data_IF_835871778671
#
_entry.id   IF_835871778671
#
_cell.length_a   1.000
_cell.length_b   1.000
_cell.length_c   1.000
_cell.angle_alpha   90.00
_cell.angle_beta   90.00
_cell.angle_gamma   90.00
#
_symmetry.space_group_name_H-M   'P 1'
#
loop_
_entity.id
_entity.type
_entity.pdbx_description
1 polymer ?
#
# COMPACT_ATOMS: atom_id res chain seq x y z
N UNK A 1 13.59 4.35 -0.51
CA UNK A 1 13.77 4.80 -1.85
C UNK A 1 12.33 4.04 -2.45
N UNK A 2 11.68 4.39 -3.25
CA UNK A 2 10.43 4.24 -3.62
C UNK A 2 10.79 3.46 -5.11
N UNK A 3 10.88 2.08 -5.70
CA UNK A 3 11.31 1.70 -6.70
C UNK A 3 10.37 1.77 -7.76
N UNK A 4 10.51 2.47 -8.58
CA UNK A 4 9.64 3.11 -9.33
C UNK A 4 9.65 1.61 -10.73
N UNK A 5 10.07 0.42 -10.37
CA UNK A 5 9.50 -0.16 -11.14
C UNK A 5 8.16 -1.03 -10.84
N UNK A 6 7.60 -0.75 -9.83
CA UNK A 6 6.21 -1.01 -8.81
C UNK A 6 5.49 0.25 -8.75
N UNK A 7 5.00 0.40 -9.55
CA UNK A 7 3.23 1.30 -9.45
C UNK A 7 2.27 0.14 -9.44
N UNK A 8 1.92 0.72 -8.70
CA UNK A 8 0.50 -0.36 -8.48
C UNK A 8 -0.55 0.46 -9.42
N UNK A 9 -1.16 -0.30 -10.60
CA UNK A 9 -1.98 0.67 -11.39
C UNK A 9 -3.29 -0.18 -11.19
N UNK A 10 -3.39 -0.96 -10.82
CA UNK A 10 -4.93 -1.75 -10.62
C UNK A 10 -4.47 -2.21 -8.94
N UNK A 11 -6.46 -2.18 -8.99
CA UNK A 11 -7.68 -2.71 -7.41
C UNK A 11 -6.38 -4.41 -7.14
N UNK A 12 -6.56 -5.26 -8.13
CA UNK A 12 -6.21 -6.15 -8.47
C UNK A 12 -4.88 -6.28 -7.62
N UNK A 13 -3.68 -5.67 -8.60
CA UNK A 13 -2.66 -5.15 -7.83
C UNK A 13 -2.73 -4.80 -6.63
N UNK A 14 -3.36 -3.77 -6.04
CA UNK A 14 -3.04 -3.31 -4.54
C UNK A 14 -3.55 -4.96 -3.54
N UNK A 15 -4.91 -5.53 -3.76
CA UNK A 15 -4.90 -6.53 -3.00
C UNK A 15 -3.66 -7.86 -3.15
N UNK A 16 -3.23 -7.67 -4.03
CA UNK A 16 -2.42 -8.73 -4.23
C UNK A 16 -0.92 -8.19 -3.07
N UNK A 17 -0.48 -6.96 -3.31
CA UNK A 17 0.55 -6.16 -2.57
C UNK A 17 -0.08 -6.36 -0.90
N UNK A 18 -1.00 -6.30 -0.70
CA UNK A 18 -1.70 -6.00 0.94
C UNK A 18 -1.66 -7.74 1.37
N UNK A 19 -2.19 -8.71 0.18
CA UNK A 19 -1.54 -9.93 1.01
C UNK A 19 -0.82 -10.48 1.22
N UNK A 20 0.43 -10.00 0.55
CA UNK A 20 1.98 -10.09 0.26
C UNK A 20 2.32 -9.49 1.55
N UNK A 21 2.01 -8.40 2.03
CA UNK A 21 2.00 -7.79 3.26
C UNK A 21 1.60 -9.13 4.36
N UNK A 22 0.32 -9.27 4.58
CA UNK A 22 -0.07 -9.91 4.97
C UNK A 22 0.16 -11.08 5.75
N UNK A 23 1.16 -11.92 4.43
CA UNK A 23 1.24 -13.04 4.48
C UNK A 23 3.47 -12.98 4.93
N UNK A 24 3.69 -11.86 5.15
CA UNK A 24 4.99 -11.10 5.55
C UNK A 24 5.85 -11.76 4.32
N UNK A 25 5.27 -11.67 2.92
CA UNK A 25 6.34 -11.95 1.76
C UNK A 25 7.36 -10.80 1.52
N UNK A 26 7.10 -9.88 2.49
CA UNK A 26 8.45 -8.70 2.21
C UNK A 26 9.27 -8.58 3.14
N UNK A 27 8.94 -10.36 4.08
CA UNK A 27 10.06 -9.47 5.07
C UNK A 27 10.06 -8.72 6.08
N UNK A 28 9.26 -7.75 6.08
CA UNK A 28 8.91 -6.28 6.88
C UNK A 28 8.52 -7.13 7.63
N UNK A 29 9.28 -6.26 9.61
CA UNK A 29 8.83 -6.67 10.68
C UNK A 29 8.19 -5.51 11.19
N UNK A 30 6.82 -5.89 12.27
CA UNK A 30 6.16 -5.22 12.78
C UNK A 30 5.31 -3.53 11.51
N UNK A 31 4.70 -4.42 10.93
CA UNK A 31 3.74 -4.02 10.06
C UNK A 31 2.55 -3.87 11.10
N UNK A 32 1.96 -2.29 11.54
CA UNK A 32 1.30 -1.99 12.56
C UNK A 32 -0.03 -1.84 11.22
N UNK A 33 0.37 -1.04 10.05
CA UNK A 33 -0.62 -1.08 9.15
C UNK A 33 -0.15 -0.46 7.41
N UNK A 34 -1.02 -0.21 6.84
CA UNK A 34 -1.36 0.29 5.51
C UNK A 34 -2.22 1.67 5.15
N UNK A 35 -1.65 2.51 4.76
CA UNK A 35 -2.26 3.53 4.40
C UNK A 35 -2.00 4.81 3.45
N UNK A 36 -3.00 4.76 2.41
CA UNK A 36 -2.84 5.60 1.13
C UNK A 36 -2.66 7.26 1.23
N UNK A 37 -1.84 7.80 0.65
CA UNK A 37 -0.72 9.16 1.01
C UNK A 37 -0.73 9.66 -0.09
N UNK A 38 -0.72 10.92 -0.62
CA UNK A 38 -0.19 12.11 -1.67
C UNK A 38 0.68 12.50 -1.16
N UNK A 39 1.05 12.80 0.24
CA UNK A 39 1.90 13.90 0.60
C UNK A 39 3.25 13.68 0.57
N UNK A 40 3.59 13.11 -1.31
CA UNK A 40 5.28 13.93 -1.64
C UNK A 40 5.50 14.83 -2.16
N UNK A 41 6.74 15.30 -2.99
CA UNK A 41 7.06 16.56 -3.50
C UNK A 41 6.18 16.63 -5.22
N UNK A 42 5.94 14.86 -5.69
CA UNK A 42 5.47 14.95 -7.19
C UNK A 42 3.96 15.54 -6.85
N UNK A 43 3.16 14.85 -6.06
CA UNK A 43 1.86 15.04 -5.05
C UNK A 43 1.12 13.82 -6.11
N UNK A 44 1.97 12.65 -6.77
CA UNK A 44 1.71 11.49 -7.06
C UNK A 44 1.44 10.27 -5.47
N UNK A 45 -0.32 9.83 -5.53
CA UNK A 45 -0.58 9.03 -4.38
C UNK A 45 0.41 7.96 -4.52
N UNK A 46 0.63 7.26 -3.48
CA UNK A 46 1.20 6.03 -3.14
C UNK A 46 0.75 5.49 -1.80
N UNK A 47 1.18 4.21 -1.81
CA UNK A 47 0.21 3.98 -0.34
C UNK A 47 2.15 3.22 0.35
N UNK A 48 1.45 3.79 1.82
CA UNK A 48 2.63 3.40 2.67
C UNK A 48 2.42 2.50 4.11
N UNK A 49 3.57 1.93 3.77
CA UNK A 49 3.39 0.72 4.66
C UNK A 49 4.01 2.05 5.99
N UNK A 50 3.07 0.99 7.72
CA UNK A 50 3.73 1.88 8.90
C UNK A 50 4.33 0.85 10.01
N UNK A 51 4.95 1.26 10.16
CA UNK A 51 5.33 0.30 11.78
C UNK A 51 4.32 0.72 13.05
N UNK A 52 4.48 0.07 13.89
CA UNK A 52 3.74 0.30 15.32
C UNK A 52 4.12 1.62 15.77
N UNK A 53 5.03 2.53 15.12
CA UNK A 53 5.22 3.84 15.74
C UNK A 53 4.81 5.05 14.64
N UNK A 54 3.83 4.01 13.53
CA UNK A 54 3.93 5.18 12.63
C UNK A 54 4.86 5.86 11.82
N UNK A 55 5.78 4.95 11.63
CA UNK A 55 7.15 5.45 11.11
C UNK A 55 6.91 4.54 9.24
N UNK A 56 7.13 5.21 8.23
CA UNK A 56 7.39 4.63 7.21
C UNK A 56 8.09 3.98 6.94
N UNK A 57 7.60 2.28 6.45
CA UNK A 57 8.85 1.35 6.55
C UNK A 57 9.15 1.60 4.98
N UNK A 58 7.51 1.27 4.21
CA UNK A 58 8.03 1.07 2.90
C UNK A 58 6.63 2.14 2.16
N UNK A 59 7.44 2.48 0.60
CA UNK A 59 6.38 3.21 0.00
C UNK A 59 5.84 2.76 -1.27
N UNK A 60 5.10 2.54 -2.36
CA UNK A 60 5.09 2.11 -3.36
C UNK A 60 4.16 3.23 -4.22
N UNK A 61 4.52 3.31 -4.91
CA UNK A 61 3.44 4.32 -5.79
C UNK A 61 2.11 3.91 -6.18
N UNK A 62 0.91 4.51 -6.53
CA UNK A 62 0.04 3.85 -7.09
C UNK A 62 -0.55 4.83 -8.22
N UNK A 63 -1.58 4.05 -9.08
CA UNK A 63 -2.32 5.07 -9.82
C UNK A 63 -3.78 5.73 -9.09
N UNK A 64 -3.76 6.72 -9.94
CA UNK A 64 -4.78 7.75 -9.17
C UNK A 64 -6.38 6.52 -8.90
N UNK A 65 -6.55 5.95 -9.87
CA UNK A 65 -8.09 4.96 -9.86
C UNK A 65 -7.38 4.17 -8.83
N UNK A 66 -6.82 3.65 -8.46
CA UNK A 66 -6.18 2.73 -7.13
C UNK A 66 -5.82 3.55 -5.94
N UNK A 67 -5.80 5.04 -5.75
CA UNK A 67 -5.94 5.86 -4.74
C UNK A 67 -7.32 6.02 -4.43
N UNK A 68 -8.30 6.74 -5.44
CA UNK A 68 -9.51 6.54 -5.32
C UNK A 68 -10.90 5.45 -4.86
N UNK A 69 -10.26 4.44 -5.82
CA UNK A 69 -11.34 3.03 -5.58
C UNK A 69 -10.48 2.33 -4.35
N UNK A 70 -8.84 2.27 -4.09
CA UNK A 70 -8.54 1.53 -2.73
C UNK A 70 -8.71 1.92 -1.58
N UNK A 71 -9.33 2.42 -1.34
CA UNK A 71 -9.43 3.61 0.29
C UNK A 71 -10.21 2.47 1.04
N UNK A 72 -11.08 1.86 0.74
CA UNK A 72 -12.07 1.12 1.24
C UNK A 72 -11.24 -0.31 1.32
N UNK A 73 -10.09 -0.79 0.49
CA UNK A 73 -9.45 -2.03 0.72
C UNK A 73 -8.88 -1.69 1.59
N UNK A 74 -7.62 -0.63 1.76
CA UNK A 74 -6.70 -0.33 2.81
C UNK A 74 -7.44 -0.16 4.42
N UNK A 75 -8.31 0.23 4.69
CA UNK A 75 -9.17 0.78 5.29
C UNK A 75 -9.66 -0.47 5.91
N UNK A 76 -10.34 -1.11 5.10
CA UNK A 76 -10.99 -2.86 5.93
C UNK A 76 -10.63 -3.35 5.77
N UNK A 77 -8.95 -3.77 5.39
CA UNK A 77 -8.47 -5.02 4.43
C UNK A 77 -8.49 -5.24 3.40
N UNK A 78 -7.68 -6.37 2.49
CA UNK A 78 -8.25 -6.93 1.60
C UNK A 78 -9.76 -8.05 1.94
N UNK A 79 -10.48 -7.64 0.90
CA UNK A 79 -11.77 -8.69 1.02
C UNK A 79 -11.14 -10.25 0.86
N UNK A 80 -11.36 -10.72 1.54
CA UNK A 80 -11.26 -12.22 1.86
C UNK A 80 -12.03 -12.82 0.84
N UNK A 81 -11.53 -13.09 -0.86
CA UNK A 81 -12.69 -13.78 -1.65
C UNK A 81 -13.01 -15.47 -1.11
N UNK A 82 -14.03 -15.60 -0.29
CA UNK A 82 -14.68 -16.23 0.18
C UNK A 82 -15.21 -17.61 -1.13
#
# INVERSE_FOLDING_TARGET
>A
MINDKDIIETLDELEAFLLLIDNGGLGLQNVAGVALATNNSDGRPFIAILDDKHQLLLGRWVSQDVYENGKDMVRYGPKKAH
#
